data_IF_386588908283
#
_entry.id   IF_386588908283
#
_cell.length_a   1.000
_cell.length_b   1.000
_cell.length_c   1.000
_cell.angle_alpha   90.00
_cell.angle_beta   90.00
_cell.angle_gamma   90.00
#
_symmetry.space_group_name_H-M   'P 1'
#
loop_
_entity.id
_entity.type
_entity.pdbx_description
1 polymer ?
#
# COMPACT_ATOMS: atom_id res chain seq x y z
N UNK A 1 29.17 -10.31 20.14
CA UNK A 1 27.65 -9.98 19.30
C UNK A 1 27.50 -11.38 18.62
N UNK A 2 26.19 -12.12 18.71
CA UNK A 2 26.70 -13.51 17.90
C UNK A 2 26.28 -13.18 16.45
N UNK A 3 26.60 -14.10 15.81
CA UNK A 3 27.17 -14.57 14.59
C UNK A 3 25.97 -13.64 13.55
N UNK A 4 26.48 -12.66 12.93
CA UNK A 4 25.58 -11.91 11.90
C UNK A 4 26.56 -12.82 10.66
N UNK A 5 25.35 -13.39 10.15
CA UNK A 5 25.24 -14.31 8.97
C UNK A 5 24.84 -13.33 7.90
N UNK A 6 25.17 -12.42 6.97
CA UNK A 6 25.40 -11.50 6.31
C UNK A 6 24.20 -11.65 5.34
N UNK A 7 24.57 -13.58 4.99
CA UNK A 7 23.44 -14.08 3.43
C UNK A 7 22.09 -14.57 4.24
N UNK A 8 22.20 -14.50 5.87
CA UNK A 8 20.46 -14.83 6.27
C UNK A 8 19.72 -13.91 6.43
N UNK A 9 20.82 -12.17 6.67
CA UNK A 9 19.77 -11.32 6.27
C UNK A 9 19.08 -10.69 4.88
N UNK A 10 20.19 -11.16 3.99
CA UNK A 10 19.85 -10.77 2.28
C UNK A 10 19.04 -12.03 2.02
N UNK A 11 18.49 -12.98 2.47
CA UNK A 11 17.60 -13.36 1.82
C UNK A 11 16.39 -12.96 2.74
N UNK A 12 16.44 -12.16 3.70
CA UNK A 12 14.97 -11.29 3.85
C UNK A 12 14.47 -10.50 3.06
N UNK A 13 15.50 -10.26 2.42
CA UNK A 13 15.15 -9.10 0.66
C UNK A 13 15.05 -9.68 0.30
N UNK A 14 14.40 -11.31 -0.18
CA UNK A 14 13.57 -11.61 -0.92
C UNK A 14 11.86 -12.18 -1.06
N UNK A 15 11.46 -11.30 -2.66
CA UNK A 15 10.96 -11.72 -2.57
C UNK A 15 10.39 -13.45 -2.31
N UNK A 16 10.91 -14.37 -3.09
CA UNK A 16 10.96 -15.74 -2.74
C UNK A 16 10.88 -15.95 -1.14
N UNK A 17 11.36 -14.94 -0.09
CA UNK A 17 11.01 -15.64 1.80
C UNK A 17 10.32 -15.13 1.97
N UNK A 18 9.66 -13.76 1.47
CA UNK A 18 7.89 -12.96 1.97
C UNK A 18 6.91 -13.48 1.43
N UNK A 19 6.98 -14.57 0.66
CA UNK A 19 5.68 -15.58 0.04
C UNK A 19 6.05 -16.81 0.73
N UNK A 20 7.22 -17.18 1.76
CA UNK A 20 7.11 -18.68 2.68
C UNK A 20 6.79 -17.88 3.55
N UNK A 21 6.98 -17.40 4.48
CA UNK A 21 6.98 -16.69 5.55
C UNK A 21 5.05 -16.23 5.38
N UNK A 22 4.86 -15.59 4.51
CA UNK A 22 3.43 -15.54 4.41
C UNK A 22 2.46 -16.40 4.58
N UNK A 23 3.29 -17.53 3.64
CA UNK A 23 2.76 -19.36 3.78
C UNK A 23 2.44 -19.55 4.45
N UNK A 24 3.39 -20.19 5.24
CA UNK A 24 3.62 -20.36 7.01
C UNK A 24 2.70 -19.74 8.10
N UNK A 25 2.47 -18.40 8.16
CA UNK A 25 1.82 -17.32 8.65
C UNK A 25 0.21 -18.02 8.18
N UNK A 26 -0.38 -17.87 7.41
CA UNK A 26 -1.21 -18.78 6.61
C UNK A 26 -1.74 -19.73 7.33
N UNK A 27 -0.95 -20.71 7.38
CA UNK A 27 -1.12 -21.78 7.89
C UNK A 27 -1.73 -22.34 8.89
N UNK A 28 -0.32 -21.56 9.82
CA UNK A 28 -1.03 -20.82 11.85
C UNK A 28 -2.10 -20.54 11.83
N UNK A 29 -2.55 -19.61 10.69
CA UNK A 29 -3.93 -18.94 11.25
C UNK A 29 -4.96 -19.45 10.78
N UNK A 30 -5.08 -20.54 9.19
CA UNK A 30 -5.92 -21.56 9.71
C UNK A 30 -6.13 -23.12 10.44
N UNK A 31 -4.97 -22.82 10.90
CA UNK A 31 -4.82 -23.90 12.42
C UNK A 31 -5.28 -23.48 13.59
N UNK A 32 -5.75 -22.13 13.51
CA UNK A 32 -5.79 -21.78 14.81
C UNK A 32 -4.71 -21.26 16.14
N UNK A 33 -3.51 -21.17 15.38
CA UNK A 33 -2.77 -20.85 16.42
C UNK A 33 -2.01 -19.59 16.32
N UNK A 34 -2.82 -18.43 15.82
CA UNK A 34 -2.28 -17.58 16.51
C UNK A 34 -3.29 -16.69 17.24
N UNK A 35 -2.15 -15.53 18.15
CA UNK A 35 -2.76 -14.96 19.22
C UNK A 35 -3.84 -14.39 19.60
N UNK A 36 -3.28 -13.13 18.58
CA UNK A 36 -4.34 -12.48 18.31
C UNK A 36 -5.75 -11.97 17.36
N UNK A 37 -5.70 -13.16 16.35
CA UNK A 37 -6.83 -13.12 14.74
C UNK A 37 -6.53 -14.69 14.75
N UNK A 38 -8.01 -14.85 14.40
CA UNK A 38 -8.47 -16.17 13.57
C UNK A 38 -8.58 -15.72 11.81
N UNK A 39 -8.55 -16.77 11.43
CA UNK A 39 -8.68 -16.72 9.85
C UNK A 39 -10.20 -17.69 9.78
N UNK A 40 -11.24 -17.29 9.52
CA UNK A 40 -12.28 -17.71 9.42
C UNK A 40 -12.68 -18.05 7.74
N UNK A 41 -12.30 -18.74 6.71
CA UNK A 41 -12.33 -18.78 5.17
C UNK A 41 -13.60 -18.89 4.90
N UNK A 42 -14.77 -19.08 5.08
CA UNK A 42 -16.05 -19.65 5.52
C UNK A 42 -17.22 -17.96 5.66
N UNK A 43 -16.28 -16.90 6.31
CA UNK A 43 -16.46 -15.70 6.10
C UNK A 43 -16.39 -14.89 4.91
N UNK A 44 -15.87 -15.50 3.84
CA UNK A 44 -14.82 -14.59 2.83
C UNK A 44 -15.89 -14.28 1.70
N UNK A 45 -16.85 -15.06 1.43
CA UNK A 45 -17.88 -14.64 0.64
C UNK A 45 -18.87 -13.66 1.27
N UNK A 46 -19.23 -13.35 2.72
CA UNK A 46 -20.03 -12.68 3.34
C UNK A 46 -19.49 -11.27 3.54
N UNK A 47 -17.99 -10.93 3.43
CA UNK A 47 -16.97 -9.98 3.89
C UNK A 47 -16.73 -9.19 1.70
N UNK A 48 -16.84 -10.00 1.04
CA UNK A 48 -16.43 -9.48 -0.01
C UNK A 48 -17.95 -8.69 -0.47
N UNK A 49 -19.56 -9.59 -0.28
CA UNK A 49 -20.81 -8.79 -0.32
C UNK A 49 -20.39 -7.87 0.23
N UNK A 50 -20.42 -7.75 1.37
CA UNK A 50 -19.93 -6.47 2.72
C UNK A 50 -18.98 -5.52 1.62
N UNK A 51 -18.07 -5.61 1.38
CA UNK A 51 -17.12 -4.89 0.96
C UNK A 51 -17.83 -4.13 -0.77
N UNK A 52 -18.61 -5.05 -1.83
CA UNK A 52 -19.07 -4.68 -2.47
C UNK A 52 -19.99 -3.78 -1.94
N UNK A 53 -20.82 -3.76 -1.04
CA UNK A 53 -22.16 -3.10 -1.05
C UNK A 53 -21.66 -1.85 -0.39
N UNK A 54 -20.87 -1.76 0.44
CA UNK A 54 -19.72 -0.35 0.84
C UNK A 54 -19.41 0.16 -0.64
N UNK A 55 -18.80 -0.20 -1.30
CA UNK A 55 -18.34 0.23 -2.48
C UNK A 55 -19.68 1.03 -3.37
N UNK A 56 -20.37 0.04 -3.60
CA UNK A 56 -21.69 0.79 -4.25
C UNK A 56 -22.54 1.77 -3.48
N UNK A 57 -22.32 1.61 -2.15
CA UNK A 57 -23.45 3.12 -1.18
C UNK A 57 -22.07 4.17 -1.30
N UNK A 58 -21.24 3.89 -1.54
CA UNK A 58 -19.99 5.22 -1.77
C UNK A 58 -19.83 5.98 -3.06
N UNK A 59 -20.33 4.71 -4.12
CA UNK A 59 -19.69 5.06 -5.11
C UNK A 59 -21.07 4.60 -6.01
N UNK A 60 -22.21 4.93 -6.21
CA UNK A 60 -23.22 4.09 -6.97
C UNK A 60 -23.15 4.31 -8.66
N UNK A 61 -22.38 4.68 -9.58
CA UNK A 61 -21.45 4.82 -10.84
C UNK A 61 -20.59 3.86 -11.05
N UNK A 62 -19.80 3.64 -9.83
CA UNK A 62 -18.79 2.41 -9.94
C UNK A 62 -17.87 3.51 -10.30
N UNK A 63 -17.46 5.00 -10.39
CA UNK A 63 -16.53 6.34 -10.62
C UNK A 63 -15.77 5.91 -9.54
N UNK A 64 -14.77 5.39 -8.97
CA UNK A 64 -14.22 4.87 -7.68
C UNK A 64 -12.97 6.02 -8.14
N UNK A 65 -12.47 7.24 -7.26
CA UNK A 65 -11.18 8.12 -7.69
C UNK A 65 -9.83 7.24 -7.46
N UNK A 66 -8.98 7.53 -8.15
CA UNK A 66 -7.68 7.04 -8.39
C UNK A 66 -7.07 6.79 -6.57
N UNK A 67 -6.98 5.70 -5.74
CA UNK A 67 -6.48 6.16 -4.50
C UNK A 67 -4.76 5.41 -4.77
N UNK A 68 -4.32 6.94 -4.54
CA UNK A 68 -3.02 6.52 -4.87
C UNK A 68 -2.09 7.59 -3.77
N UNK A 69 -0.74 7.75 -3.42
CA UNK A 69 -0.23 8.63 -2.51
C UNK A 69 -0.53 10.10 -3.18
N UNK A 70 -0.48 10.05 -4.56
CA UNK A 70 -0.88 11.52 -4.48
C UNK A 70 -2.34 12.17 -4.25
N UNK A 71 -3.44 11.26 -3.23
CA UNK A 71 -4.35 11.70 -3.18
C UNK A 71 -4.39 12.80 -2.03
N UNK A 72 -3.14 12.76 -1.23
CA UNK A 72 -2.75 13.14 0.23
C UNK A 72 -2.07 15.08 -0.44
N UNK A 73 -1.74 14.97 -1.45
CA UNK A 73 -1.79 16.41 -2.05
C UNK A 73 -3.43 16.73 -3.16
N UNK A 74 -4.10 16.14 -3.27
CA UNK A 74 -5.50 16.44 -3.49
C UNK A 74 -6.75 16.95 -2.40
N UNK A 75 -6.51 18.33 -1.97
CA UNK A 75 -7.38 18.77 -0.26
C UNK A 75 -8.25 19.70 -1.02
N UNK A 76 -9.35 19.47 -0.56
CA UNK A 76 -10.20 20.38 -1.18
C UNK A 76 -10.92 20.83 -2.54
N UNK A 77 -10.37 19.85 -2.93
CA UNK A 77 -10.68 19.81 -4.40
C UNK A 77 -9.54 20.46 -5.52
N UNK A 78 -8.49 20.62 -4.95
CA UNK A 78 -7.15 21.19 -5.39
C UNK A 78 -5.60 20.10 -5.36
N UNK A 79 -5.58 19.85 -7.13
CA UNK A 79 -4.26 18.94 -6.49
C UNK A 79 -3.32 20.18 -6.83
N UNK A 80 -2.70 20.15 -5.60
CA UNK A 80 -1.20 20.68 -5.24
C UNK A 80 -0.25 20.36 -6.13
N UNK A 81 0.17 18.81 -6.74
CA UNK A 81 0.95 18.80 -7.06
C UNK A 81 0.76 19.90 -8.68
N UNK A 82 0.14 19.21 -9.36
CA UNK A 82 -0.50 20.16 -10.68
C UNK A 82 0.37 21.63 -10.77
N UNK A 83 -0.25 22.10 -9.62
CA UNK A 83 0.37 23.83 -9.33
C UNK A 83 1.97 23.55 -9.36
N UNK A 84 2.47 23.20 -8.05
CA UNK A 84 3.75 23.28 -7.92
C UNK A 84 4.66 22.69 -9.66
N UNK A 85 4.19 21.05 -10.18
CA UNK A 85 4.85 21.16 -11.81
C UNK A 85 4.97 22.04 -12.32
N UNK A 86 3.36 23.01 -12.64
CA UNK A 86 3.21 23.90 -13.66
C UNK A 86 4.34 25.04 -13.06
N UNK A 87 4.30 25.19 -12.07
CA UNK A 87 5.36 26.84 -11.48
C UNK A 87 7.23 26.04 -11.49
N UNK A 88 7.49 25.02 -11.24
CA UNK A 88 8.56 24.56 -11.07
C UNK A 88 9.75 24.71 -12.51
N UNK A 89 8.68 24.82 -13.56
CA UNK A 89 9.12 24.74 -14.79
C UNK A 89 10.90 24.17 -14.81
N UNK A 90 10.65 22.88 -14.38
CA UNK A 90 11.55 21.70 -15.01
C UNK A 90 12.68 21.39 -15.97
N UNK A 91 13.84 21.79 -16.10
CA UNK A 91 14.09 21.81 -17.52
C UNK A 91 14.11 20.42 -18.35
N UNK A 92 14.25 19.17 -17.32
CA UNK A 92 14.25 18.32 -18.09
C UNK A 92 13.43 17.00 -17.59
N UNK A 93 12.88 15.78 -18.14
CA UNK A 93 11.59 15.18 -17.51
C UNK A 93 12.13 14.21 -16.84
N UNK A 94 13.00 13.90 -16.22
CA UNK A 94 14.11 13.41 -15.74
C UNK A 94 14.23 14.23 -14.24
N UNK A 95 14.10 15.39 -13.98
CA UNK A 95 14.13 16.14 -13.07
C UNK A 95 12.89 16.34 -12.17
N UNK A 96 12.00 16.37 -13.08
CA UNK A 96 10.39 16.31 -12.95
C UNK A 96 10.19 15.14 -12.32
N UNK A 97 10.82 14.08 -12.82
CA UNK A 97 10.31 12.96 -12.12
C UNK A 97 10.72 12.66 -10.63
N UNK A 98 12.24 12.86 -10.43
CA UNK A 98 12.57 12.71 -9.25
C UNK A 98 12.28 13.39 -8.34
N UNK A 99 11.72 14.89 -8.49
CA UNK A 99 10.88 15.12 -7.55
C UNK A 99 9.92 15.17 -7.55
N UNK A 100 8.99 14.33 -8.47
CA UNK A 100 7.63 13.49 -8.04
C UNK A 100 7.54 12.11 -7.63
N UNK A 101 8.62 11.31 -7.34
CA UNK A 101 9.00 10.40 -6.39
C UNK A 101 9.18 11.05 -5.04
N UNK A 102 10.23 11.90 -5.15
CA UNK A 102 10.92 12.39 -3.76
C UNK A 102 9.41 12.94 -2.82
N UNK A 103 8.73 13.51 -3.17
CA UNK A 103 7.29 14.28 -2.77
C UNK A 103 6.14 12.75 -2.59
N UNK A 104 6.38 11.73 -3.67
CA UNK A 104 5.07 10.82 -3.21
C UNK A 104 5.62 9.58 -2.26
N UNK A 105 7.03 9.54 -2.47
CA UNK A 105 7.76 8.47 -1.67
C UNK A 105 7.67 8.92 0.02
N UNK A 106 7.80 10.39 0.36
CA UNK A 106 7.91 11.26 1.70
C UNK A 106 6.67 10.80 2.01
N UNK A 107 5.79 10.88 1.21
CA UNK A 107 3.85 11.22 1.81
C UNK A 107 3.69 10.15 2.46
N UNK A 108 4.32 8.33 2.80
CA UNK A 108 4.04 7.30 3.38
C UNK A 108 4.36 7.60 4.90
N UNK A 109 5.25 8.51 5.23
CA UNK A 109 5.27 9.34 6.68
C UNK A 109 4.17 9.66 6.56
N UNK A 110 3.49 9.92 6.63
CA UNK A 110 1.92 11.38 6.35
C UNK A 110 0.76 10.84 6.72
N UNK A 111 0.39 9.10 6.52
CA UNK A 111 -0.40 8.61 6.71
C UNK A 111 -0.62 8.29 8.47
N UNK A 112 -1.73 8.92 8.85
CA UNK A 112 -2.41 8.67 10.51
C UNK A 112 -3.71 8.81 10.29
#
# INVERSE_FOLDING_TARGET
>A
MPDRDPDAVRLLLKPAAIRARAQEMLELGLAGQLLHFTVAPERLEACADYVLDTIRANYPTLEIPFHARWRHFTVAGMDRWSVLDLGASFAVAGERGRAAYDLAIVSVLLDA
#
